data_IF_189412234439
#
_entry.id   IF_189412234439
#
_cell.length_a   1.000
_cell.length_b   1.000
_cell.length_c   1.000
_cell.angle_alpha   90.00
_cell.angle_beta   90.00
_cell.angle_gamma   90.00
#
_symmetry.space_group_name_H-M   'P 1'
#
loop_
_entity.id
_entity.type
_entity.pdbx_description
1 polymer ?
#
# COMPACT_ATOMS: atom_id res chain seq x y z
N UNK A 1 20.15 -29.49 -2.04
CA UNK A 1 20.71 -30.77 -2.83
C UNK A 1 19.74 -30.39 -4.38
N UNK A 2 20.34 -30.84 -5.23
CA UNK A 2 20.11 -30.45 -6.81
C UNK A 2 18.83 -31.50 -6.81
N UNK A 3 17.67 -31.43 -7.67
CA UNK A 3 17.02 -32.05 -8.64
C UNK A 3 17.22 -31.64 -9.80
N UNK A 4 17.99 -32.72 -10.93
CA UNK A 4 17.69 -32.89 -12.17
C UNK A 4 16.78 -33.43 -12.32
N UNK A 5 16.50 -32.71 -14.10
CA UNK A 5 15.22 -32.65 -14.93
C UNK A 5 15.40 -33.95 -15.99
N UNK A 6 14.45 -35.09 -15.89
CA UNK A 6 15.11 -35.84 -17.68
C UNK A 6 14.20 -35.44 -18.35
N UNK A 7 14.63 -35.42 -19.75
CA UNK A 7 14.24 -35.17 -20.76
C UNK A 7 13.46 -36.14 -21.51
N UNK A 8 12.32 -35.81 -22.41
CA UNK A 8 11.57 -36.18 -23.51
C UNK A 8 10.48 -36.95 -23.00
N UNK A 9 9.27 -36.56 -23.43
CA UNK A 9 7.72 -36.81 -23.06
C UNK A 9 6.92 -35.41 -24.13
N UNK A 10 6.34 -35.73 -25.12
CA UNK A 10 5.90 -34.79 -26.05
C UNK A 10 4.96 -33.71 -24.69
N UNK A 11 4.95 -32.91 -25.31
CA UNK A 11 3.21 -32.20 -24.78
C UNK A 11 3.21 -31.03 -26.13
N UNK A 12 1.54 -31.41 -26.78
CA UNK A 12 1.03 -31.05 -27.43
C UNK A 12 1.02 -29.45 -27.52
N UNK A 13 1.18 -28.30 -28.77
CA UNK A 13 1.25 -27.45 -28.70
C UNK A 13 -0.02 -27.35 -29.55
N UNK A 14 -1.34 -27.00 -29.48
CA UNK A 14 -1.84 -25.75 -30.60
C UNK A 14 -0.76 -24.74 -30.66
N UNK A 15 -0.83 -23.90 -32.00
CA UNK A 15 -0.13 -23.35 -32.57
C UNK A 15 -0.66 -22.05 -32.38
N UNK A 16 0.04 -20.51 -32.28
CA UNK A 16 0.31 -19.34 -32.12
C UNK A 16 1.43 -18.72 -31.76
N UNK A 17 2.34 -18.49 -33.05
CA UNK A 17 3.08 -17.18 -33.42
C UNK A 17 3.77 -16.66 -32.15
N UNK A 18 4.94 -16.48 -32.18
CA UNK A 18 6.03 -16.06 -31.41
C UNK A 18 6.08 -14.90 -32.12
N UNK A 19 6.76 -13.54 -31.02
CA UNK A 19 7.38 -12.03 -31.93
C UNK A 19 6.45 -11.26 -31.76
N UNK A 20 6.25 -10.17 -30.52
CA UNK A 20 6.22 -9.19 -30.55
C UNK A 20 7.06 -8.73 -29.00
N UNK A 21 8.42 -8.55 -29.34
CA UNK A 21 9.01 -7.34 -27.68
C UNK A 21 9.22 -6.22 -28.52
N UNK A 22 8.29 -5.54 -28.56
CA UNK A 22 8.34 -4.00 -28.68
C UNK A 22 7.79 -3.12 -27.44
N UNK A 23 8.58 -2.20 -28.11
CA UNK A 23 8.14 -1.04 -26.89
C UNK A 23 6.54 -0.52 -26.12
N UNK A 24 6.09 -1.21 -27.40
CA UNK A 24 4.18 -0.70 -26.86
C UNK A 24 3.63 -1.70 -26.81
N UNK A 25 4.38 -3.04 -25.37
CA UNK A 25 3.99 -3.63 -24.54
C UNK A 25 3.28 -2.68 -23.41
N UNK A 26 4.26 -1.79 -23.29
CA UNK A 26 3.78 -1.21 -21.83
C UNK A 26 2.59 0.09 -22.06
N UNK A 27 2.32 0.48 -23.77
CA UNK A 27 0.94 1.34 -23.47
C UNK A 27 -0.24 0.60 -24.04
N UNK A 28 -0.59 0.03 -23.84
CA UNK A 28 -1.60 -0.87 -24.21
C UNK A 28 -2.15 -2.05 -22.71
N UNK A 29 -2.99 -1.02 -22.11
CA UNK A 29 -3.46 -1.97 -21.07
C UNK A 29 -4.48 -0.91 -20.49
N UNK A 30 -5.17 -0.20 -20.77
CA UNK A 30 -5.66 1.21 -20.61
C UNK A 30 -7.53 1.19 -20.81
N UNK A 31 -7.98 0.06 -21.40
CA UNK A 31 -9.10 -0.33 -21.93
C UNK A 31 -9.63 -1.91 -21.10
N UNK A 32 -9.43 -2.33 -20.20
CA UNK A 32 -9.87 -3.39 -19.04
C UNK A 32 -10.73 -2.83 -18.34
N UNK A 33 -12.24 -2.31 -18.91
CA UNK A 33 -13.22 -1.87 -17.85
C UNK A 33 -12.92 -3.17 -17.17
N UNK A 34 -12.34 -2.45 -15.40
CA UNK A 34 -12.43 -3.64 -14.42
C UNK A 34 -13.68 -3.90 -14.13
N UNK A 35 -14.28 -5.11 -14.21
CA UNK A 35 -15.47 -5.55 -13.59
C UNK A 35 -16.16 -5.16 -12.54
N UNK A 36 -17.11 -4.31 -12.57
CA UNK A 36 -17.20 -3.51 -11.21
C UNK A 36 -18.33 -4.38 -10.49
N UNK A 37 -17.46 -5.01 -9.51
CA UNK A 37 -17.57 -5.72 -8.64
C UNK A 37 -19.10 -5.14 -8.02
N UNK A 38 -19.62 -6.29 -6.75
CA UNK A 38 -21.25 -5.31 -6.32
C UNK A 38 -21.11 -4.04 -5.65
N UNK A 39 -21.46 -2.82 -6.06
CA UNK A 39 -21.58 -1.61 -5.26
C UNK A 39 -22.06 -1.07 -4.18
N UNK A 40 -21.04 -1.68 -2.84
CA UNK A 40 -20.89 -1.17 -1.93
C UNK A 40 -20.20 0.52 -2.02
N UNK A 41 -20.70 1.40 -1.93
CA UNK A 41 -19.73 2.45 -1.84
C UNK A 41 -19.51 2.77 -0.54
N UNK A 42 -18.74 2.35 -0.07
CA UNK A 42 -17.90 2.85 1.57
C UNK A 42 -17.00 4.03 1.19
N UNK A 43 -18.01 4.90 1.69
CA UNK A 43 -17.35 6.30 1.70
C UNK A 43 -16.09 6.36 2.41
N UNK A 44 -15.02 5.46 1.90
CA UNK A 44 -13.40 5.26 2.77
C UNK A 44 -12.89 6.99 2.50
N UNK A 45 -12.44 6.94 3.71
CA UNK A 45 -11.59 8.25 3.87
C UNK A 45 -10.39 8.64 2.40
N UNK A 46 -10.36 9.67 2.03
CA UNK A 46 -9.65 10.26 1.13
C UNK A 46 -8.28 9.93 2.02
N UNK A 47 -7.56 8.94 1.07
CA UNK A 47 -6.38 8.41 1.11
C UNK A 47 -4.96 10.11 1.31
N UNK A 48 -5.07 11.35 0.67
CA UNK A 48 -4.38 12.29 0.74
C UNK A 48 -4.77 12.79 2.36
N UNK A 49 -6.26 12.73 2.54
CA UNK A 49 -6.45 13.46 3.84
C UNK A 49 -6.06 12.41 5.11
N UNK A 50 -5.94 10.86 4.83
CA UNK A 50 -5.56 9.81 5.93
C UNK A 50 -4.12 10.06 6.37
N UNK A 51 -3.62 10.34 4.90
CA UNK A 51 -1.94 10.75 4.56
C UNK A 51 -1.32 11.65 5.24
N UNK A 52 -2.14 12.99 5.37
CA UNK A 52 -2.22 14.26 6.31
C UNK A 52 -2.38 14.16 7.75
N UNK A 53 -3.01 13.58 8.16
CA UNK A 53 -3.28 13.13 9.33
C UNK A 53 -2.14 12.45 10.25
N UNK A 54 -1.85 10.98 9.27
CA UNK A 54 -0.55 10.45 9.44
C UNK A 54 0.79 11.07 9.86
N UNK A 55 0.67 12.35 8.50
CA UNK A 55 2.16 13.14 8.91
C UNK A 55 1.92 14.11 10.02
N UNK A 56 0.51 14.02 10.29
CA UNK A 56 0.58 15.60 11.52
C UNK A 56 1.26 15.19 13.11
N UNK A 57 1.30 13.52 12.62
CA UNK A 57 1.48 12.81 14.34
C UNK A 57 2.81 12.70 13.89
N UNK A 58 3.85 13.54 14.73
CA UNK A 58 5.25 13.10 14.91
C UNK A 58 5.00 11.75 15.62
N UNK A 59 5.83 10.71 14.92
CA UNK A 59 6.18 9.25 14.91
C UNK A 59 7.38 8.84 14.46
N UNK A 60 9.00 9.26 15.61
CA UNK A 60 10.32 8.82 15.27
C UNK A 60 9.95 7.74 15.86
N UNK A 61 11.24 6.94 14.97
CA UNK A 61 11.37 5.08 15.46
C UNK A 61 11.58 4.94 16.63
N UNK A 62 10.27 3.62 17.38
CA UNK A 62 10.08 3.96 18.96
C UNK A 62 9.08 4.45 19.27
N UNK A 63 8.42 5.79 18.52
CA UNK A 63 7.55 6.69 19.30
C UNK A 63 6.18 6.30 18.54
N UNK A 64 5.69 5.45 17.97
CA UNK A 64 4.72 5.32 16.97
C UNK A 64 3.39 5.29 17.38
N UNK A 65 3.36 4.96 18.85
CA UNK A 65 1.77 4.40 19.69
C UNK A 65 1.05 5.83 18.80
N UNK A 66 1.06 6.72 18.68
CA UNK A 66 -0.49 7.48 18.70
C UNK A 66 -0.67 7.55 16.81
N UNK A 67 -0.15 7.22 16.17
CA UNK A 67 -0.01 6.94 14.97
C UNK A 67 -0.67 5.67 14.33
N UNK A 68 -0.74 4.85 15.04
CA UNK A 68 -0.58 3.34 15.18
C UNK A 68 -1.63 3.29 15.80
N UNK A 69 -2.46 4.23 16.69
CA UNK A 69 -3.88 4.09 16.82
C UNK A 69 -4.65 4.47 15.70
N UNK A 70 -4.32 5.31 15.32
CA UNK A 70 -4.86 6.38 13.90
C UNK A 70 -4.73 5.41 13.01
N UNK A 71 -3.78 4.33 12.67
CA UNK A 71 -4.03 3.35 11.47
C UNK A 71 -4.83 2.53 11.97
N UNK A 72 -4.71 1.80 13.09
CA UNK A 72 -5.85 0.69 13.69
C UNK A 72 -7.07 1.44 13.45
N UNK A 73 -7.62 2.54 13.81
CA UNK A 73 -9.00 3.31 13.92
C UNK A 73 -9.28 3.20 12.27
N UNK A 74 -8.39 3.74 11.51
CA UNK A 74 -8.74 3.97 9.53
C UNK A 74 -9.02 2.60 9.08
N UNK A 75 -8.16 1.35 9.43
CA UNK A 75 -8.44 0.03 9.46
C UNK A 75 -9.84 -0.20 9.92
N UNK A 76 -10.44 -0.33 10.47
CA UNK A 76 -11.61 -0.42 11.42
C UNK A 76 -12.51 0.64 10.68
N UNK A 77 -12.55 1.78 10.32
CA UNK A 77 -13.12 2.07 9.24
C UNK A 77 -13.32 1.79 7.59
N UNK A 78 -12.67 1.35 7.51
CA UNK A 78 -12.81 0.99 6.02
C UNK A 78 -12.96 -1.02 5.94
N UNK A 79 -13.30 -0.90 7.38
CA UNK A 79 -14.02 -2.19 7.16
C UNK A 79 -13.42 -3.64 7.47
N UNK A 80 -12.13 -3.67 7.40
CA UNK A 80 -11.26 -4.72 8.15
C UNK A 80 -12.17 -5.84 9.13
N UNK A 81 -12.23 -7.17 9.09
CA UNK A 81 -12.76 -8.18 9.99
C UNK A 81 -11.87 -8.51 11.07
N UNK A 82 -10.81 -8.00 10.95
CA UNK A 82 -9.75 -8.07 12.46
C UNK A 82 -8.84 -7.16 12.30
N UNK A 83 -8.67 -6.24 13.49
CA UNK A 83 -7.21 -5.37 13.72
C UNK A 83 -7.21 -5.52 14.92
N UNK A 84 -5.92 -5.66 14.70
CA UNK A 84 -5.13 -5.86 16.30
C UNK A 84 -3.46 -5.31 16.67
N UNK A 85 -3.25 -4.73 17.88
CA UNK A 85 -2.13 -4.49 18.20
C UNK A 85 -1.72 -5.33 18.58
N UNK A 86 0.02 -5.79 17.74
CA UNK A 86 0.86 -6.39 18.39
C UNK A 86 1.58 -6.04 19.93
N UNK A 87 2.26 -7.21 20.55
CA UNK A 87 2.87 -6.36 21.56
C UNK A 87 4.24 -5.29 21.35
N UNK A 88 5.04 -5.96 20.16
CA UNK A 88 5.75 -4.59 19.68
C UNK A 88 5.44 -3.51 19.22
N UNK A 89 3.79 -3.48 19.44
CA UNK A 89 3.25 -1.97 18.58
C UNK A 89 2.84 -1.43 17.39
N UNK A 90 3.11 -2.67 16.53
CA UNK A 90 2.64 -2.88 15.46
C UNK A 90 1.25 -3.16 14.84
N UNK A 91 0.51 -2.70 14.32
CA UNK A 91 -1.16 -2.64 13.84
C UNK A 91 -1.02 -3.94 12.61
N UNK A 92 -1.94 -5.24 12.66
CA UNK A 92 -2.20 -5.86 12.14
C UNK A 92 -4.22 -5.86 11.83
N UNK A 93 -4.28 -5.95 10.23
CA UNK A 93 -5.55 -5.74 9.43
C UNK A 93 -5.70 -6.95 8.92
N UNK A 94 -7.00 -7.70 8.95
CA UNK A 94 -7.11 -8.72 7.77
C UNK A 94 -8.66 -8.39 7.66
N UNK A 95 -8.23 -7.86 5.84
CA UNK A 95 -9.53 -7.61 5.27
C UNK A 95 -10.12 -8.99 4.21
N UNK A 96 -11.33 -8.66 3.95
CA UNK A 96 -11.99 -9.85 2.91
C UNK A 96 -12.18 -10.83 3.48
N UNK A 97 -12.99 -11.76 2.61
CA UNK A 97 -13.35 -13.16 3.21
C UNK A 97 -11.69 -14.16 3.62
N UNK A 98 -12.33 -15.05 4.67
CA UNK A 98 -11.33 -16.13 4.50
C UNK A 98 -10.84 -17.45 2.76
N UNK A 99 -9.33 -17.65 2.86
CA UNK A 99 -9.01 -18.17 1.72
C UNK A 99 -7.78 -18.49 1.66
N UNK A 100 -7.43 -19.52 0.41
CA UNK A 100 -5.93 -20.30 0.60
C UNK A 100 -4.86 -19.43 -0.14
N UNK A 101 -5.37 -18.59 -0.58
CA UNK A 101 -4.56 -17.15 -1.09
C UNK A 101 -4.33 -16.17 -0.48
N UNK A 102 -3.02 -15.56 0.19
CA UNK A 102 -3.83 -14.38 0.99
C UNK A 102 -2.21 -13.38 0.32
N UNK A 103 -2.62 -11.64 0.06
CA UNK A 103 -1.67 -11.27 -0.28
C UNK A 103 -1.45 -10.60 1.14
N UNK A 104 -0.33 -9.81 1.53
CA UNK A 104 0.55 -9.07 2.70
C UNK A 104 0.64 -7.67 2.11
N UNK A 105 0.30 -7.03 2.55
CA UNK A 105 0.67 -5.48 2.18
C UNK A 105 1.39 -5.19 3.63
N UNK A 106 2.47 -4.94 3.61
CA UNK A 106 3.37 -4.54 4.66
C UNK A 106 4.17 -2.65 4.43
N UNK A 107 4.07 -2.02 5.58
CA UNK A 107 4.23 -0.69 5.60
C UNK A 107 4.77 -0.19 6.91
N UNK A 108 5.42 0.86 6.97
CA UNK A 108 5.90 1.51 8.17
C UNK A 108 6.15 2.68 8.63
N UNK A 109 5.12 3.20 9.41
CA UNK A 109 4.44 4.37 10.37
C UNK A 109 5.47 5.24 11.09
N UNK A 110 6.38 4.50 11.27
CA UNK A 110 7.89 5.68 11.76
C UNK A 110 8.11 6.61 10.98
N UNK A 111 9.25 8.30 11.02
CA UNK A 111 9.75 8.78 10.27
C UNK A 111 11.27 9.01 10.83
N UNK A 112 12.24 9.39 9.96
CA UNK A 112 13.31 9.71 10.70
C UNK A 112 13.21 10.86 10.72
N UNK A 113 13.75 11.72 12.28
CA UNK A 113 14.14 12.56 12.42
C UNK A 113 13.76 14.15 10.98
N UNK A 114 14.06 14.86 11.19
CA UNK A 114 13.61 16.35 10.30
C UNK A 114 14.88 16.22 9.71
N UNK A 115 15.69 16.75 9.25
CA UNK A 115 17.12 17.28 8.78
C UNK A 115 16.64 18.20 7.77
N UNK A 116 17.98 19.16 7.85
CA UNK A 116 18.30 20.31 6.91
C UNK A 116 17.03 21.32 7.32
N UNK A 117 17.15 22.39 6.23
CA UNK A 117 16.35 23.54 6.31
C UNK A 117 14.89 23.44 5.67
N UNK A 118 13.78 23.26 6.55
CA UNK A 118 12.84 23.18 6.03
C UNK A 118 11.74 24.64 5.80
N UNK A 119 11.00 24.76 4.85
CA UNK A 119 10.45 26.05 4.72
C UNK A 119 9.17 26.29 5.24
N UNK A 120 8.78 24.79 5.92
CA UNK A 120 7.39 25.20 6.75
C UNK A 120 7.52 23.95 7.78
N UNK A 121 6.80 23.46 8.47
CA UNK A 121 6.82 23.02 9.95
C UNK A 121 6.72 21.36 9.20
N UNK A 122 8.15 20.48 9.37
CA UNK A 122 7.62 18.97 8.87
C UNK A 122 6.55 17.85 9.06
N UNK A 123 6.05 18.91 9.92
CA UNK A 123 4.63 17.65 10.85
C UNK A 123 3.37 18.37 10.61
N UNK A 124 3.47 19.68 9.81
CA UNK A 124 2.24 20.47 9.34
C UNK A 124 1.86 19.79 8.13
N UNK A 125 0.99 18.95 7.47
CA UNK A 125 1.11 18.54 6.23
C UNK A 125 0.34 19.58 5.28
N UNK A 126 1.13 19.87 4.16
CA UNK A 126 0.91 20.82 3.20
C UNK A 126 0.89 20.55 1.53
N UNK A 127 -0.46 21.03 1.20
CA UNK A 127 -1.11 20.65 0.27
C UNK A 127 -0.53 21.90 -0.98
N UNK A 128 0.81 21.82 -1.40
CA UNK A 128 0.89 22.97 -2.69
C UNK A 128 1.04 22.83 -4.34
N UNK A 129 0.65 23.07 -5.08
CA UNK A 129 1.32 23.34 -6.36
C UNK A 129 0.52 21.78 -6.92
N UNK A 130 -0.89 21.05 -6.18
CA UNK A 130 -0.65 19.94 -6.34
C UNK A 130 0.30 18.45 -5.88
N UNK A 131 1.45 19.38 -4.92
CA UNK A 131 1.58 18.03 -4.34
C UNK A 131 1.69 17.94 -2.26
N UNK A 132 1.07 16.91 -1.59
CA UNK A 132 1.55 16.84 -0.47
C UNK A 132 2.91 16.69 0.40
N UNK A 133 2.91 17.73 1.04
CA UNK A 133 4.25 18.40 1.56
C UNK A 133 4.76 17.68 3.29
N UNK A 134 5.59 17.25 3.47
CA UNK A 134 5.20 16.95 5.19
C UNK A 134 6.70 15.62 5.34
N UNK A 135 7.50 15.46 6.89
CA UNK A 135 7.82 14.57 7.37
C UNK A 135 6.91 13.00 7.10
N UNK A 136 7.35 12.09 6.08
CA UNK A 136 6.83 10.92 5.66
C UNK A 136 5.73 10.60 4.58
N UNK A 137 5.55 11.77 4.00
CA UNK A 137 4.83 12.11 2.76
C UNK A 137 4.86 11.43 1.44
N UNK A 138 6.17 11.01 1.31
CA UNK A 138 7.12 9.95 0.49
C UNK A 138 7.19 8.24 1.17
N UNK A 139 8.37 8.69 2.63
CA UNK A 139 8.45 7.56 3.23
C UNK A 139 7.61 7.41 4.63
N UNK A 140 6.68 6.81 4.87
CA UNK A 140 5.60 6.13 3.37
C UNK A 140 4.33 6.18 3.90
N UNK A 141 4.06 7.19 4.49
CA UNK A 141 2.94 7.52 5.32
C UNK A 141 2.03 7.71 4.27
N UNK A 142 2.57 8.88 2.87
CA UNK A 142 1.85 8.43 1.65
C UNK A 142 0.85 7.32 1.10
N UNK A 143 1.93 6.23 0.97
CA UNK A 143 2.11 4.97 0.75
C UNK A 143 1.13 3.74 1.41
N UNK A 144 1.08 4.33 2.68
CA UNK A 144 0.53 3.35 3.87
C UNK A 144 -0.95 3.75 3.86
N UNK A 145 -1.21 5.23 3.74
CA UNK A 145 -2.60 5.96 3.46
C UNK A 145 -3.32 5.62 2.17
N UNK A 146 -2.56 4.69 1.34
CA UNK A 146 -3.63 4.26 -0.43
C UNK A 146 -3.18 2.88 -0.32
N UNK A 147 -2.92 2.26 0.85
CA UNK A 147 -2.83 0.35 1.25
C UNK A 147 -4.70 0.13 1.37
#
# INVERSE_FOLDING_TARGET
MICTWPRSGACHRPERSLLCLSKSCWSRRRDRSLDEGPEGKVELMDPVDLASRLIAIRSLSCEEGKVADLVAAAMLEAGFREVKRTPLGSVVGIAGPPGNVTALFDAHMDVVPPTGRWTEDPFTPTIRNGRLYGRGATDMKGGLAAL
#
